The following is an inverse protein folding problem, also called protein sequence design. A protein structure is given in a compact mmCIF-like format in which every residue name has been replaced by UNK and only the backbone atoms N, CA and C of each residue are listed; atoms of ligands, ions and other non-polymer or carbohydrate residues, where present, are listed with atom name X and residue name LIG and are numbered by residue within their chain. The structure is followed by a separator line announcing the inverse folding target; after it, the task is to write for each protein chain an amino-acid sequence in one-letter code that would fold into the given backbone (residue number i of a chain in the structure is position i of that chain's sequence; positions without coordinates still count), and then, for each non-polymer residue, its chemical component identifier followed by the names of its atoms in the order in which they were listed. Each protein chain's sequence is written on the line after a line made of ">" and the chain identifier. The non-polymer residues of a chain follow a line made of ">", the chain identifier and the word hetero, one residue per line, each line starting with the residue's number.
data_IF_269714919746
#
_entry.id   IF_269714919746
#
_cell.length_a   1.000
_cell.length_b   1.000
_cell.length_c   1.000
_cell.angle_alpha   90.00
_cell.angle_beta   90.00
_cell.angle_gamma   90.00
#
_symmetry.space_group_name_H-M   'P 1'
#
loop_
_entity.id
_entity.type
_entity.pdbx_description
1 polymer ?
#
# COMPACT_ATOMS: atom_id res chain seq x y z
N UNK A 1 24.86 0.60 0.01
CA UNK A 1 23.64 -0.48 0.18
C UNK A 1 22.23 -0.33 0.29
N UNK A 2 21.68 0.39 1.03
CA UNK A 2 20.23 0.97 1.19
C UNK A 2 19.85 1.40 -0.32
N UNK A 3 20.78 2.05 -1.06
CA UNK A 3 19.60 2.16 -2.47
C UNK A 3 20.23 1.18 -3.74
N UNK A 4 20.93 0.22 -3.40
CA UNK A 4 21.27 -1.34 -3.95
C UNK A 4 20.09 -2.27 -3.46
N UNK A 5 19.34 -2.05 -2.41
CA UNK A 5 18.22 -3.20 -2.10
C UNK A 5 16.54 -2.18 -2.40
N UNK A 6 16.71 -0.56 -2.28
CA UNK A 6 15.55 0.17 -2.82
C UNK A 6 15.21 -0.46 -4.64
N UNK A 7 16.85 -0.51 -5.14
CA UNK A 7 16.96 -0.25 -6.06
C UNK A 7 16.49 -2.12 -6.61
N UNK A 8 16.93 -3.00 -6.24
CA UNK A 8 15.99 -4.39 -6.31
C UNK A 8 14.81 -4.87 -6.19
N UNK A 9 14.02 -3.84 -5.17
CA UNK A 9 12.44 -4.01 -4.89
C UNK A 9 12.02 -3.25 -5.56
N UNK A 10 12.62 -2.28 -6.19
CA UNK A 10 11.64 -1.34 -7.96
C UNK A 10 11.77 -1.97 -8.38
N UNK A 11 12.95 -3.11 -9.22
CA UNK A 11 12.92 -4.02 -9.87
C UNK A 11 11.97 -5.00 -10.04
N UNK A 12 11.65 -6.02 -8.95
CA UNK A 12 10.91 -7.00 -8.65
C UNK A 12 9.81 -6.05 -8.99
N UNK A 13 9.24 -5.11 -8.46
CA UNK A 13 7.93 -4.57 -8.64
C UNK A 13 7.54 -4.61 -10.34
N UNK A 14 8.45 -3.89 -10.91
CA UNK A 14 7.98 -4.06 -12.44
C UNK A 14 7.86 -5.38 -12.67
N UNK A 15 8.88 -6.33 -12.76
CA UNK A 15 9.20 -7.64 -12.84
C UNK A 15 7.78 -8.35 -12.54
N UNK A 16 7.46 -8.34 -11.38
CA UNK A 16 5.91 -8.50 -10.52
C UNK A 16 4.71 -7.96 -11.49
N UNK A 17 4.35 -7.05 -11.58
CA UNK A 17 3.84 -5.85 -12.86
C UNK A 17 3.68 -6.69 -14.19
N UNK A 18 4.45 -7.12 -14.70
CA UNK A 18 4.78 -7.74 -16.15
C UNK A 18 4.82 -9.44 -16.14
N UNK A 19 4.01 -9.86 -15.34
CA UNK A 19 3.84 -11.13 -15.13
C UNK A 19 2.65 -11.96 -15.57
N UNK A 20 1.33 -10.90 -15.23
CA UNK A 20 -0.12 -10.90 -16.23
C UNK A 20 0.35 -11.03 -17.89
N UNK A 21 1.57 -9.94 -18.09
CA UNK A 21 1.46 -9.47 -19.69
C UNK A 21 2.37 -10.99 -20.48
N UNK A 22 2.83 -11.84 -19.31
CA UNK A 22 3.55 -13.13 -20.17
C UNK A 22 2.62 -14.26 -19.64
N UNK A 23 1.61 -13.90 -18.60
CA UNK A 23 0.57 -15.48 -18.57
C UNK A 23 -0.54 -15.35 -19.56
N UNK A 24 -0.59 -13.97 -20.02
CA UNK A 24 -1.74 -14.16 -20.85
C UNK A 24 -1.23 -13.36 -22.55
N UNK A 25 -0.57 -14.21 -23.12
CA UNK A 25 -0.21 -13.31 -24.18
C UNK A 25 -0.95 -13.28 -25.59
N UNK A 26 -2.05 -14.10 -25.44
CA UNK A 26 -3.02 -13.45 -26.64
C UNK A 26 -3.57 -12.49 -26.26
N UNK A 27 -3.48 -11.70 -25.00
CA UNK A 27 -4.02 -10.24 -24.88
C UNK A 27 -2.74 -9.01 -24.45
N UNK A 28 -1.89 -9.82 -24.32
CA UNK A 28 -0.74 -9.28 -24.29
C UNK A 28 -0.63 -6.86 -24.16
N UNK A 29 -1.43 -7.22 -24.87
CA UNK A 29 -1.49 -5.67 -25.77
C UNK A 29 -2.19 -4.99 -24.74
N UNK A 30 -3.54 -5.67 -24.42
CA UNK A 30 -4.44 -5.01 -23.85
C UNK A 30 -4.29 -5.25 -21.99
N UNK A 31 -3.37 -6.19 -21.73
CA UNK A 31 -3.29 -6.23 -20.30
C UNK A 31 -2.00 -5.36 -20.25
N UNK A 32 -0.96 -5.29 -21.44
CA UNK A 32 -0.17 -3.96 -20.93
C UNK A 32 0.02 -2.60 -21.11
N UNK A 33 -1.39 -2.05 -21.70
CA UNK A 33 -1.94 -1.13 -21.77
C UNK A 33 -2.75 -0.85 -20.19
N UNK A 34 -3.80 -1.95 -20.11
CA UNK A 34 -4.17 -1.98 -18.70
C UNK A 34 -3.43 -1.68 -17.25
N UNK A 35 -2.06 -2.19 -17.27
CA UNK A 35 -0.95 -2.16 -15.97
C UNK A 35 -0.36 -0.42 -16.24
N UNK A 36 -0.37 0.41 -17.27
CA UNK A 36 0.49 1.23 -17.44
C UNK A 36 0.22 2.52 -16.09
N UNK A 37 -0.80 2.54 -15.88
CA UNK A 37 -0.58 3.60 -14.92
C UNK A 37 0.22 3.06 -13.42
N UNK A 38 -0.77 1.83 -12.78
CA UNK A 38 0.22 0.81 -11.79
C UNK A 38 2.06 1.13 -12.24
N UNK A 39 2.51 0.62 -13.19
CA UNK A 39 4.04 1.01 -13.52
C UNK A 39 4.49 2.55 -13.62
N UNK A 40 3.67 3.31 -13.97
CA UNK A 40 4.17 4.95 -13.27
C UNK A 40 4.11 5.12 -12.01
N UNK A 41 3.14 4.49 -10.95
CA UNK A 41 3.17 4.71 -9.54
C UNK A 41 4.05 4.05 -9.31
N UNK A 42 4.30 2.98 -9.20
CA UNK A 42 5.78 1.93 -9.18
C UNK A 42 7.07 1.96 -9.94
N UNK A 43 6.63 3.20 -10.62
CA UNK A 43 8.43 3.79 -10.96
C UNK A 43 8.93 4.90 -9.65
N UNK A 44 10.15 4.51 -9.12
CA UNK A 44 10.59 5.82 -7.84
C UNK A 44 9.96 5.76 -6.78
N UNK A 45 10.30 6.33 -5.86
CA UNK A 45 9.93 6.03 -4.85
C UNK A 45 10.56 5.44 -3.51
N UNK A 46 10.62 5.71 -2.27
CA UNK A 46 11.89 5.87 -1.27
C UNK A 46 11.57 4.54 -0.88
N UNK A 47 10.69 3.69 -1.29
CA UNK A 47 10.28 2.51 -0.63
C UNK A 47 10.37 1.89 0.48
N UNK A 48 10.04 2.97 1.90
CA UNK A 48 10.17 3.61 2.97
C UNK A 48 9.42 2.35 3.59
N UNK A 49 8.57 1.23 2.82
CA UNK A 49 8.05 0.08 3.88
C UNK A 49 8.67 -0.86 3.50
N UNK A 50 10.01 -1.14 2.43
CA UNK A 50 10.64 -2.69 2.26
C UNK A 50 11.41 -1.84 3.34
N UNK A 51 11.90 -0.62 3.38
CA UNK A 51 13.30 -0.48 4.19
C UNK A 51 12.65 -1.06 5.94
N UNK A 52 11.59 -0.35 6.13
CA UNK A 52 11.27 -0.81 7.52
C UNK A 52 11.23 -2.95 7.50
N UNK A 53 10.75 -3.44 6.48
CA UNK A 53 10.61 -4.88 6.83
C UNK A 53 12.11 -5.46 6.99
N UNK A 54 12.98 -4.65 5.91
CA UNK A 54 14.44 -4.91 5.97
C UNK A 54 14.66 -5.07 7.54
N UNK A 55 14.77 -3.86 8.02
CA UNK A 55 14.67 -3.29 9.23
C UNK A 55 14.28 -4.56 10.31
N UNK A 56 13.21 -4.70 10.25
CA UNK A 56 12.59 -6.02 11.44
C UNK A 56 12.97 -6.76 11.09
N UNK A 57 13.52 -7.98 9.95
CA UNK A 57 14.31 -9.03 9.96
C UNK A 57 15.16 -8.83 10.50
N UNK A 58 15.78 -7.92 10.14
CA UNK A 58 17.28 -7.55 10.97
C UNK A 58 17.61 -7.44 12.27
N UNK A 59 16.67 -6.87 13.00
CA UNK A 59 16.41 -7.18 14.70
C UNK A 59 16.55 -8.40 15.17
N UNK A 60 15.93 -9.58 14.05
CA UNK A 60 16.00 -10.92 14.78
C UNK A 60 16.91 -11.67 13.99
N UNK A 61 17.28 -11.27 12.78
CA UNK A 61 18.78 -11.95 12.09
C UNK A 61 19.66 -11.01 12.08
N UNK A 62 20.30 -10.31 12.66
CA UNK A 62 21.61 -9.08 12.63
C UNK A 62 22.44 -9.82 11.45
N UNK A 63 23.08 -11.06 11.64
CA UNK A 63 23.60 -11.78 11.02
C UNK A 63 23.94 -12.08 9.41
N UNK A 64 22.25 -11.99 9.15
CA UNK A 64 21.97 -12.22 7.45
C UNK A 64 21.90 -11.34 6.74
N UNK A 65 22.21 -10.07 7.35
CA UNK A 65 21.42 -8.55 7.26
C UNK A 65 20.73 -8.52 6.27
N UNK A 66 20.54 -7.47 5.87
CA UNK A 66 19.18 -6.70 5.27
C UNK A 66 18.90 -7.01 4.07
N UNK A 67 19.51 -7.34 3.02
CA UNK A 67 19.03 -7.92 1.44
C UNK A 67 19.06 -9.09 1.15
N UNK A 68 18.12 -10.27 2.24
CA UNK A 68 17.48 -11.16 1.88
C UNK A 68 16.44 -10.85 1.06
N UNK A 69 16.60 -12.47 0.01
CA UNK A 69 15.54 -12.21 -0.99
C UNK A 69 14.35 -12.51 -0.64
N UNK A 70 13.82 -13.23 0.43
CA UNK A 70 12.30 -13.37 1.09
C UNK A 70 12.01 -11.45 1.58
N UNK A 71 12.78 -10.90 1.54
CA UNK A 71 12.60 -9.08 2.52
C UNK A 71 12.49 -8.46 0.90
N UNK A 72 13.42 -9.12 -0.30
CA UNK A 72 13.08 -8.08 -1.61
C UNK A 72 11.78 -8.61 -1.80
N UNK A 73 10.99 -9.92 -1.83
CA UNK A 73 10.12 -9.98 -2.43
C UNK A 73 8.64 -9.59 -1.33
N UNK A 74 9.19 -9.25 0.13
CA UNK A 74 8.25 -8.75 1.07
C UNK A 74 7.98 -7.45 0.67
N UNK A 75 8.89 -6.66 0.60
CA UNK A 75 9.15 -5.45 -0.18
C UNK A 75 8.34 -5.42 -1.25
N UNK A 76 8.59 -5.90 -2.51
CA UNK A 76 7.15 -6.08 -3.46
C UNK A 76 5.83 -6.11 -3.31
N UNK A 77 5.56 -7.00 -2.62
CA UNK A 77 4.09 -7.17 -1.95
C UNK A 77 3.46 -5.85 -1.23
N UNK A 78 4.60 -5.48 0.00
CA UNK A 78 4.04 -4.11 0.49
C UNK A 78 3.92 -2.91 -0.29
N UNK A 79 4.48 -2.45 -1.64
CA UNK A 79 4.71 -1.37 -2.49
C UNK A 79 3.66 -1.81 -3.51
N UNK A 80 3.52 -2.72 -4.15
CA UNK A 80 2.42 -3.57 -4.87
C UNK A 80 0.83 -3.37 -3.76
N UNK A 81 0.65 -3.37 -2.75
CA UNK A 81 -0.43 -2.59 -1.79
C UNK A 81 -0.48 -1.69 -1.44
N UNK A 82 0.27 -0.96 -1.41
CA UNK A 82 0.24 0.60 -1.56
C UNK A 82 -0.03 1.27 -3.04
N UNK A 83 0.19 0.74 -3.86
CA UNK A 83 -0.31 1.21 -5.02
C UNK A 83 -1.97 0.76 -5.46
N UNK A 84 -2.43 -0.21 -4.98
CA UNK A 84 -3.54 -0.73 -4.68
C UNK A 84 -4.34 0.72 -3.82
N UNK A 85 -4.37 0.31 -2.92
CA UNK A 85 -4.81 1.35 -1.64
C UNK A 85 -4.38 2.81 -2.44
N UNK A 86 -3.51 3.51 -2.92
CA UNK A 86 -3.75 4.75 -3.78
C UNK A 86 -4.71 4.60 -4.65
N UNK A 87 -4.47 3.52 -5.64
CA UNK A 87 -5.82 3.64 -6.71
C UNK A 87 -7.34 4.06 -6.52
N UNK A 88 -7.55 3.25 -5.44
CA UNK A 88 -8.95 3.17 -5.05
C UNK A 88 -8.43 4.28 -4.22
N UNK A 89 -8.57 4.72 -3.06
CA UNK A 89 -7.73 6.31 -2.58
C UNK A 89 -8.46 7.06 -3.62
N UNK A 90 -7.40 7.22 -4.81
CA UNK A 90 -7.61 8.51 -5.65
C UNK A 90 -9.13 8.35 -6.38
N UNK A 91 -9.88 6.81 -6.66
CA UNK A 91 -11.02 7.49 -7.16
C UNK A 91 -12.12 7.58 -5.85
N UNK A 92 -12.22 6.81 -5.00
CA UNK A 92 -12.47 7.65 -3.59
C UNK A 92 -12.86 8.90 -3.38
N UNK A 93 -11.57 9.65 -3.47
CA UNK A 93 -11.77 10.94 -3.49
C UNK A 93 -11.50 12.00 -4.35
N UNK A 94 -11.79 11.02 -5.50
CA UNK A 94 -12.00 11.71 -7.09
C UNK A 94 -10.84 12.66 -7.94
N UNK A 95 -9.46 12.30 -7.05
CA UNK A 95 -8.42 13.22 -6.97
C UNK A 95 -8.23 12.98 -8.34
N UNK A 96 -7.59 14.32 -9.12
CA UNK A 96 -7.23 14.32 -10.62
C UNK A 96 -5.50 14.01 -10.74
N UNK A 97 -5.29 13.89 -9.89
CA UNK A 97 -3.35 13.48 -10.18
C UNK A 97 -3.13 12.72 -8.93
N UNK A 98 -1.63 12.44 -9.15
CA UNK A 98 -0.98 11.40 -8.66
C UNK A 98 0.19 11.68 -9.03
N UNK A 99 1.18 11.88 -7.86
CA UNK A 99 2.77 12.31 -8.09
C UNK A 99 3.48 12.71 -9.60
N UNK A 100 2.07 13.93 -9.71
CA UNK A 100 2.45 15.01 -11.17
C UNK A 100 1.64 13.80 -12.03
N UNK A 101 1.20 12.62 -12.16
CA UNK A 101 0.95 12.32 -13.27
C UNK A 101 -0.81 12.45 -13.28
N UNK A 102 -1.64 11.48 -14.01
CA UNK A 102 -3.24 11.83 -14.11
C UNK A 102 -3.38 10.33 -12.85
N UNK A 103 -4.34 10.46 -11.83
CA UNK A 103 -4.57 9.19 -11.33
C UNK A 103 -5.20 8.35 -12.30
N UNK A 104 -5.46 7.19 -11.87
CA UNK A 104 -5.43 5.90 -12.99
C UNK A 104 -6.92 5.99 -13.54
N UNK A 105 -8.21 5.90 -12.80
CA UNK A 105 -9.38 6.74 -13.35
C UNK A 105 -9.44 7.68 -14.61
N UNK A 106 -8.91 8.72 -14.11
CA UNK A 106 -8.80 10.29 -15.56
C UNK A 106 -7.90 9.66 -16.31
N UNK A 107 -6.82 8.67 -15.86
CA UNK A 107 -5.99 7.88 -17.33
C UNK A 107 -6.73 6.93 -18.11
N UNK A 108 -7.80 6.48 -17.56
CA UNK A 108 -8.10 5.34 -18.75
C UNK A 108 -9.83 5.99 -19.21
N UNK A 109 -9.90 7.25 -18.09
CA UNK A 109 -11.05 7.74 -19.10
C UNK A 109 -10.86 8.65 -20.26
N UNK A 110 -9.21 9.22 -20.13
CA UNK A 110 -8.81 10.35 -21.22
C UNK A 110 -8.05 9.31 -22.31
N UNK A 111 -7.74 7.74 -22.00
CA UNK A 111 -7.39 6.95 -23.11
C UNK A 111 -8.76 6.67 -23.75
N UNK A 112 -9.75 6.40 -23.37
CA UNK A 112 -11.14 6.03 -23.56
C UNK A 112 -11.52 7.09 -24.93
N UNK A 113 -11.98 7.87 -24.09
CA UNK A 113 -12.46 9.48 -25.07
C UNK A 113 -11.22 9.67 -26.13
N UNK A 114 -10.03 9.80 -26.18
CA UNK A 114 -9.06 9.96 -27.03
C UNK A 114 -9.12 8.43 -28.34
N UNK A 115 -9.61 7.01 -27.53
CA UNK A 115 -9.77 6.48 -28.98
C UNK A 115 -11.40 6.72 -29.76
N UNK A 116 -12.30 7.57 -29.09
CA UNK A 116 -13.08 7.78 -30.07
C UNK A 116 -14.22 5.90 -29.73
N UNK A 117 -14.19 5.56 -28.40
CA UNK A 117 -15.05 4.37 -28.13
C UNK A 117 -16.56 5.06 -27.42
N UNK A 118 -17.41 3.96 -27.30
CA UNK A 118 -18.99 4.23 -27.06
C UNK A 118 -18.99 4.07 -25.97
N UNK A 119 -19.68 5.42 -25.51
CA UNK A 119 -19.98 4.95 -23.75
C UNK A 119 -19.35 6.59 -23.01
N UNK A 120 -19.76 6.00 -21.74
CA UNK A 120 -19.55 7.38 -21.19
C UNK A 120 -17.64 6.85 -20.33
N UNK A 121 -16.54 7.60 -20.68
CA UNK A 121 -15.39 7.69 -20.49
C UNK A 121 -15.26 7.43 -18.84
N UNK A 122 -16.04 8.19 -17.99
CA UNK A 122 -16.20 8.59 -16.57
C UNK A 122 -16.07 7.20 -16.47
N UNK A 123 -17.42 6.55 -16.37
CA UNK A 123 -17.85 5.71 -15.66
C UNK A 123 -16.34 4.15 -16.40
N UNK A 124 -16.63 4.02 -17.26
CA UNK A 124 -14.87 3.53 -18.01
C UNK A 124 -13.68 3.58 -17.07
N UNK A 125 -13.71 4.98 -16.68
CA UNK A 125 -12.04 5.12 -16.06
C UNK A 125 -12.49 4.54 -14.64
N UNK A 126 -13.86 4.72 -13.91
CA UNK A 126 -14.11 4.36 -13.08
C UNK A 126 -14.02 2.81 -12.67
N UNK A 127 -14.56 2.36 -13.46
CA UNK A 127 -14.27 0.28 -13.55
C UNK A 127 -13.17 -0.30 -13.56
N UNK A 128 -11.86 0.26 -14.73
CA UNK A 128 -10.99 0.08 -14.77
C UNK A 128 -10.31 0.71 -13.85
N UNK A 129 -10.28 1.45 -12.87
CA UNK A 129 -9.43 1.95 -11.99
C UNK A 129 -9.67 0.86 -11.00
N UNK A 130 -11.17 0.28 -10.48
CA UNK A 130 -11.55 -0.48 -9.57
C UNK A 130 -10.62 -1.66 -9.61
N UNK A 131 -10.73 -2.38 -11.00
CA UNK A 131 -10.22 -3.71 -11.12
C UNK A 131 -8.59 -3.36 -11.63
N UNK A 132 -7.91 -2.29 -11.84
CA UNK A 132 -6.55 -2.60 -11.72
C UNK A 132 -6.10 -2.20 -9.89
N UNK A 133 -6.67 -2.27 -8.87
CA UNK A 133 -6.36 -1.98 -7.46
C UNK A 133 -6.43 -3.52 -7.42
N UNK A 134 -7.44 -4.44 -7.68
CA UNK A 134 -7.79 -5.46 -7.40
C UNK A 134 -6.95 -6.62 -8.03
N UNK A 135 -6.48 -6.24 -9.31
CA UNK A 135 -4.79 -7.01 -9.85
C UNK A 135 -3.82 -6.45 -9.02
N UNK A 136 -3.66 -4.99 -8.79
CA UNK A 136 -2.43 -4.99 -7.71
C UNK A 136 -2.68 -5.95 -6.24
N UNK A 137 -3.70 -5.72 -5.79
CA UNK A 137 -3.91 -6.54 -4.36
C UNK A 137 -3.74 -8.21 -4.61
N UNK A 138 -4.08 -8.81 -5.52
CA UNK A 138 -3.91 -10.05 -5.83
C UNK A 138 -2.67 -10.24 -6.44
N UNK A 139 -1.37 -9.37 -6.76
CA UNK A 139 -0.27 -9.78 -7.13
C UNK A 139 0.74 -9.48 -6.07
N UNK A 140 0.35 -8.59 -5.20
CA UNK A 140 0.32 -8.01 -3.13
C UNK A 140 1.03 -9.38 -2.90
N UNK A 141 -0.84 -9.91 -2.77
CA UNK A 141 -0.92 -11.25 -2.39
C UNK A 141 -0.23 -12.50 -2.84
N UNK A 142 0.27 -12.71 -3.57
CA UNK A 142 1.36 -13.44 -4.85
C UNK A 142 2.65 -13.38 -3.90
N UNK A 143 2.80 -11.91 -4.42
CA UNK A 143 4.84 -11.97 -3.73
C UNK A 143 4.34 -11.90 -2.04
N UNK A 144 3.54 -11.80 -1.41
CA UNK A 144 3.55 -11.97 0.29
C UNK A 144 3.75 -13.79 0.59
N UNK A 145 3.06 -14.60 -0.45
CA UNK A 145 3.17 -15.75 -0.76
C UNK A 145 4.23 -16.36 -0.52
N UNK A 146 5.20 -15.77 -1.63
CA UNK A 146 6.67 -15.96 -2.08
C UNK A 146 7.25 -16.01 -1.39
N UNK A 147 7.20 -14.76 -0.55
CA UNK A 147 8.32 -14.36 0.55
C UNK A 147 8.20 -15.12 1.47
N UNK A 148 6.87 -15.64 2.28
CA UNK A 148 7.44 -16.67 3.36
C UNK A 148 7.38 -18.11 2.95
N UNK A 149 7.07 -18.24 1.01
CA UNK A 149 7.81 -19.50 1.23
C UNK A 149 9.78 -19.77 0.84
N UNK A 150 9.88 -18.15 0.84
CA UNK A 150 11.61 -17.98 0.90
C UNK A 150 12.34 -17.42 2.11
N UNK A 151 11.23 -17.41 2.88
CA UNK A 151 12.13 -17.11 4.50
C UNK A 151 12.37 -18.39 5.40
N UNK A 152 12.07 -19.48 4.70
CA UNK A 152 11.99 -20.75 5.40
C UNK A 152 11.82 -20.77 6.75
N UNK A 153 10.85 -20.17 7.21
CA UNK A 153 10.48 -19.60 8.69
C UNK A 153 8.93 -20.27 8.66
N UNK A 154 7.91 -20.40 10.13
CA UNK A 154 6.96 -21.09 9.92
C UNK A 154 6.14 -19.66 9.04
N UNK A 155 4.96 -20.59 8.53
CA UNK A 155 4.01 -19.44 7.79
C UNK A 155 3.11 -18.38 8.68
N UNK A 156 2.51 -19.03 10.09
CA UNK A 156 1.76 -18.39 10.56
C UNK A 156 2.42 -17.06 10.67
N UNK A 157 2.96 -16.47 11.88
CA UNK A 157 3.05 -15.09 12.25
C UNK A 157 3.04 -14.41 11.15
N UNK A 158 3.93 -14.51 9.75
CA UNK A 158 3.87 -13.55 8.67
C UNK A 158 2.64 -13.50 8.39
N UNK A 159 1.92 -14.63 8.40
CA UNK A 159 0.56 -14.31 7.30
C UNK A 159 -0.42 -13.42 8.51
N UNK A 160 -0.34 -14.05 9.87
CA UNK A 160 -1.16 -13.75 10.62
C UNK A 160 -1.02 -11.46 10.74
N UNK A 161 0.19 -11.12 11.09
CA UNK A 161 0.87 -9.88 10.18
C UNK A 161 0.23 -9.33 9.17
N UNK A 162 0.47 -9.75 7.93
CA UNK A 162 0.24 -9.06 6.83
C UNK A 162 -1.50 -9.53 6.45
N UNK A 163 -2.46 -10.34 7.07
CA UNK A 163 -4.10 -10.12 7.25
C UNK A 163 -4.54 -9.07 8.20
N UNK A 164 -3.93 -8.74 8.98
CA UNK A 164 -4.45 -7.67 10.06
C UNK A 164 -3.80 -6.47 9.61
N UNK A 165 -2.76 -6.56 9.00
CA UNK A 165 -2.08 -5.08 8.32
C UNK A 165 -3.70 -4.72 6.85
N UNK A 166 -3.82 -6.18 6.15
CA UNK A 166 -4.84 -5.68 4.99
C UNK A 166 -5.90 -5.33 5.33
N UNK A 167 -6.47 -5.98 6.36
CA UNK A 167 -7.58 -5.52 7.21
C UNK A 167 -8.00 -3.94 8.17
N UNK A 168 -6.86 -3.74 8.87
CA UNK A 168 -6.58 -2.71 9.36
C UNK A 168 -6.94 -1.20 8.02
N UNK A 169 -6.23 -1.66 7.33
CA UNK A 169 -5.68 -0.52 6.17
C UNK A 169 -7.03 -0.32 5.52
N UNK A 170 -7.95 -1.49 5.61
CA UNK A 170 -9.48 -1.13 4.62
C UNK A 170 -10.49 -0.72 5.68
N UNK A 171 -10.40 -1.17 6.84
CA UNK A 171 -11.29 -0.45 8.01
C UNK A 171 -11.24 0.67 8.17
N UNK A 172 -9.56 1.12 7.69
CA UNK A 172 -9.04 2.92 7.91
C UNK A 172 -9.60 3.39 7.36
N UNK A 173 -9.93 3.25 5.79
CA UNK A 173 -10.40 3.92 4.69
C UNK A 173 -11.73 4.12 4.84
N UNK A 174 -12.72 2.79 5.55
CA UNK A 174 -13.85 2.94 5.46
C UNK A 174 -13.67 4.31 6.71
N UNK A 175 -13.65 4.34 7.65
CA UNK A 175 -13.80 5.15 8.68
C UNK A 175 -13.94 6.53 8.42
N UNK A 176 -12.51 6.35 7.18
CA UNK A 176 -12.31 7.76 6.39
C UNK A 176 -13.77 8.66 5.51
N UNK A 177 -13.84 7.51 5.03
CA UNK A 177 -15.18 7.98 4.02
C UNK A 177 -16.03 8.59 5.22
N UNK A 178 -16.41 7.25 6.17
CA UNK A 178 -17.49 7.59 7.62
C UNK A 178 -17.38 9.26 7.72
N UNK A 179 -16.31 9.92 8.41
CA UNK A 179 -15.81 10.83 8.98
C UNK A 179 -16.51 11.68 8.40
N UNK A 180 -16.07 11.72 6.54
CA UNK A 180 -16.39 12.48 5.71
C UNK A 180 -17.62 12.80 5.31
N UNK A 181 -18.70 12.20 5.99
CA UNK A 181 -20.13 12.31 5.65
C UNK A 181 -20.76 13.13 7.05
N UNK A 182 -19.83 13.08 8.15
CA UNK A 182 -20.46 13.56 9.74
C UNK A 182 -20.54 14.91 9.78
N UNK A 183 -21.90 15.18 10.54
CA UNK A 183 -21.33 17.09 10.81
C UNK A 183 -20.03 17.48 11.20
N UNK A 184 -19.83 18.65 11.14
CA UNK A 184 -18.78 19.19 12.37
C UNK A 184 -19.31 19.99 13.16
N UNK A 185 -18.25 19.71 14.28
CA UNK A 185 -19.07 20.33 15.81
C UNK A 185 -19.54 22.05 15.45
N UNK A 186 -20.47 22.36 16.20
CA UNK A 186 -20.29 23.47 16.51
C UNK A 186 -19.86 23.69 17.62
N UNK A 187 -19.76 25.90 17.33
CA UNK A 187 -19.07 26.57 18.18
C UNK A 187 -19.20 26.17 19.48
N UNK A 188 -18.20 25.81 20.60
CA UNK A 188 -18.30 26.16 21.93
C UNK A 188 -18.74 24.74 22.49
N UNK A 189 -19.09 23.41 21.31
CA UNK A 189 -19.56 22.08 22.01
C UNK A 189 -18.08 20.84 22.08
N UNK A 190 -17.75 21.55 22.95
CA UNK A 190 -16.02 20.88 23.40
C UNK A 190 -16.07 19.32 23.51
N UNK A 191 -17.19 19.11 23.95
CA UNK A 191 -17.61 17.16 23.65
C UNK A 191 -18.09 16.28 22.39
N UNK A 192 -18.09 16.94 21.55
CA UNK A 192 -18.68 17.22 19.81
C UNK A 192 -16.96 17.22 19.29
N UNK A 193 -16.29 18.17 19.33
CA UNK A 193 -15.02 18.57 19.12
C UNK A 193 -13.77 17.28 19.60
N UNK A 194 -14.09 17.12 20.85
CA UNK A 194 -12.88 15.52 21.04
C UNK A 194 -13.29 14.42 20.41
N UNK A 195 -14.82 14.12 20.71
CA UNK A 195 -15.04 13.21 19.96
C UNK A 195 -14.80 13.12 17.96
N UNK A 196 -14.91 14.18 17.40
CA UNK A 196 -14.22 14.70 15.92
C UNK A 196 -12.74 14.62 16.11
N UNK A 197 -12.03 14.74 16.91
CA UNK A 197 -10.74 14.17 17.40
C UNK A 197 -10.33 13.11 17.43
N UNK A 198 -10.79 12.42 18.31
CA UNK A 198 -10.86 10.88 18.69
C UNK A 198 -11.14 10.03 17.51
N UNK A 199 -12.05 10.40 16.29
CA UNK A 199 -12.39 9.79 15.02
C UNK A 199 -11.11 10.38 14.36
N UNK A 200 -10.96 11.62 13.99
CA UNK A 200 -9.90 11.82 13.02
C UNK A 200 -8.28 11.19 13.48
N UNK A 201 -8.13 10.87 14.99
CA UNK A 201 -7.04 10.18 14.89
C UNK A 201 -7.43 8.83 15.09
N UNK A 202 -8.42 7.99 15.00
CA UNK A 202 -8.46 6.61 15.11
C UNK A 202 -8.45 6.47 13.15
N UNK A 203 -8.59 7.28 12.59
CA UNK A 203 -8.76 7.18 11.06
C UNK A 203 -7.32 7.11 10.68
N UNK A 204 -6.31 8.09 11.49
CA UNK A 204 -4.98 8.35 10.99
C UNK A 204 -4.06 7.04 11.35
N UNK A 205 -4.68 6.87 12.78
CA UNK A 205 -3.71 5.29 13.32
C UNK A 205 -4.02 4.21 12.15
N UNK A 206 -5.13 3.74 11.65
CA UNK A 206 -5.49 3.13 11.10
C UNK A 206 -5.58 2.82 9.56
N UNK A 207 -5.49 3.60 8.71
CA UNK A 207 -5.47 4.17 7.59
C UNK A 207 -4.26 4.08 7.21
N UNK A 208 -2.97 4.75 8.27
CA UNK A 208 -2.07 5.26 7.33
C UNK A 208 -0.54 4.57 8.48
N UNK A 209 -1.25 5.15 9.77
CA UNK A 209 0.32 5.16 10.64
C UNK A 209 0.80 3.44 10.76
N UNK A 210 -0.26 3.04 11.28
CA UNK A 210 0.43 1.88 11.37
C UNK A 210 0.84 0.45 10.31
N UNK A 211 0.06 1.18 9.30
CA UNK A 211 1.05 0.25 7.47
C UNK A 211 1.64 1.09 6.98
N UNK A 212 2.36 2.36 7.64
CA UNK A 212 3.18 2.74 6.72
C UNK A 212 4.86 2.68 8.45
N UNK A 213 4.60 1.85 9.06
CA UNK A 213 5.67 1.75 10.12
C UNK A 213 5.44 0.28 10.84
N UNK A 214 4.20 0.41 11.78
CA UNK A 214 4.58 -1.02 12.44
C UNK A 214 4.04 -2.48 12.04
N UNK A 215 3.00 -2.31 10.94
CA UNK A 215 2.93 -3.39 9.90
C UNK A 215 4.28 -3.90 9.10
N UNK A 216 4.75 -2.98 8.30
CA UNK A 216 5.82 -3.50 7.41
C UNK A 216 7.20 -3.58 8.24
N UNK A 217 7.55 -3.31 9.90
CA UNK A 217 8.58 -3.74 10.35
C UNK A 217 8.04 -5.45 11.45
N UNK A 218 6.85 -4.88 11.77
CA UNK A 218 6.28 -6.24 12.31
C UNK A 218 6.74 -7.67 11.38
N UNK A 219 5.71 -7.20 10.08
CA UNK A 219 6.36 -8.19 9.26
C UNK A 219 7.51 -8.73 8.60
N UNK A 220 8.61 -7.91 8.91
CA UNK A 220 10.24 -8.46 8.49
C UNK A 220 10.56 -9.38 9.90
N UNK A 221 10.37 -9.23 11.06
CA UNK A 221 10.74 -9.54 11.97
C UNK A 221 9.91 -11.10 11.82
N UNK A 222 8.55 -11.33 11.55
CA UNK A 222 8.03 -12.28 11.58
C UNK A 222 8.83 -13.37 10.58
N UNK A 223 9.08 -12.84 9.14
CA UNK A 223 9.03 -13.25 8.08
C UNK A 223 10.96 -14.08 8.79
N UNK A 224 11.29 -13.34 9.51
CA UNK A 224 12.52 -13.54 10.03
C UNK A 224 12.54 -15.11 11.32
N UNK A 225 11.69 -15.17 11.51
CA UNK A 225 11.29 -16.33 12.39
C UNK A 225 11.45 -15.73 14.23
N UNK A 226 11.37 -14.49 13.97
CA UNK A 226 11.23 -13.95 15.76
C UNK A 226 9.42 -14.54 16.30
N UNK A 227 9.49 -14.90 17.68
CA UNK A 227 8.83 -15.20 18.08
C UNK A 227 7.84 -14.07 18.31
N UNK A 228 6.30 -14.48 18.16
CA UNK A 228 5.51 -13.39 18.70
C UNK A 228 6.28 -11.81 19.17
N UNK A 229 6.78 -11.17 17.86
CA UNK A 229 7.37 -9.99 18.02
C UNK A 229 6.71 -8.88 18.12
N UNK A 230 6.21 -8.42 19.49
CA UNK A 230 5.05 -8.11 20.15
C UNK A 230 4.85 -7.36 19.11
N UNK A 231 3.68 -7.28 18.42
CA UNK A 231 3.15 -6.50 17.63
C UNK A 231 3.02 -4.60 18.23
N UNK A 232 2.25 -4.79 19.61
CA UNK A 232 2.19 -4.00 20.13
C UNK A 232 3.03 -3.58 20.59
N UNK A 233 4.99 -3.95 20.63
CA UNK A 233 5.81 -3.52 21.67
C UNK A 233 6.43 -2.59 20.07
N UNK A 234 6.03 -2.87 18.71
CA UNK A 234 6.96 -2.17 17.16
C UNK A 234 5.92 -1.21 17.15
N UNK A 235 4.28 -1.63 16.81
CA UNK A 235 3.54 -0.49 16.87
C UNK A 235 3.42 0.89 18.32
N UNK A 236 3.81 0.31 19.58
CA UNK A 236 4.13 1.54 20.77
C UNK A 236 5.40 2.59 19.68
N UNK A 237 6.27 1.88 19.46
CA UNK A 237 7.58 2.67 18.78
C UNK A 237 7.03 3.34 17.64
N UNK A 238 6.52 2.84 16.49
CA UNK A 238 5.98 3.19 14.88
C UNK A 238 4.97 4.09 14.97
N UNK A 239 3.94 4.14 15.88
CA UNK A 239 2.58 5.13 15.81
C UNK A 239 2.78 6.19 15.97
N UNK A 240 4.05 6.96 16.60
CA UNK A 240 4.17 8.39 17.30
C UNK A 240 4.67 8.71 15.58
N UNK A 241 5.73 7.98 15.11
CA UNK A 241 6.16 8.10 13.68
C UNK A 241 5.04 8.16 13.01
N UNK A 242 4.68 7.67 12.84
CA UNK A 242 3.43 7.54 11.95
C UNK A 242 2.48 8.24 11.93
N UNK A 243 2.37 8.72 13.17
CA UNK A 243 1.38 9.79 13.65
C UNK A 243 1.87 11.20 13.14
N UNK A 244 3.41 11.34 13.46
CA UNK A 244 3.93 12.30 12.87
C UNK A 244 4.08 12.88 11.61
N UNK A 245 4.31 11.69 10.81
CA UNK A 245 4.50 11.68 9.57
C UNK A 245 2.86 12.20 8.84
N UNK A 246 2.38 11.68 8.85
CA UNK A 246 0.33 11.78 8.42
C UNK A 246 0.44 13.18 8.76
N UNK A 247 0.80 14.11 9.95
CA UNK A 247 0.11 15.08 10.12
C UNK A 247 1.23 16.21 9.27
N UNK A 248 2.09 15.52 8.99
CA UNK A 248 3.02 16.56 8.55
C UNK A 248 2.52 16.49 6.65
N UNK A 249 1.76 15.00 6.68
CA UNK A 249 1.37 15.41 5.13
C UNK A 249 0.05 15.57 5.24
N UNK A 250 -0.58 15.87 6.02
CA UNK A 250 -1.73 16.86 5.83
C UNK A 250 -1.59 18.29 5.89
N UNK A 251 -0.59 19.12 6.82
CA UNK A 251 -0.60 20.34 6.68
C UNK A 251 0.54 21.09 5.42
N UNK A 252 0.99 20.07 4.74
CA UNK A 252 1.40 20.16 3.16
C UNK A 252 0.16 20.04 1.95
N UNK A 253 -0.64 19.18 2.48
CA UNK A 253 -1.54 18.94 1.23
C UNK A 253 -2.34 20.50 0.92
#
# INVERSE_FOLDING_TARGET
>A
MQNSFVSAVSRRVLEVLDEPVRDLPGIAGDVATFVQPASRLLTGGKRSRAVLAALGWSCVRPESGWDEEAIRIAGSALELFQAAALVHDDLIDDADTRRSHPASHRHFAAAHSGAGLRGDSEEFGANAAILLGDLLLTLSQREISRAIRASGTSPEAAQEVWDRMSAEVAIGQFLDIEAATLPLPGEGDDDAHQAALERALAVLRHKSAHYSVAHPLALGAALAGGDDAPFEQLAAIGAPLGEAFQLRDDDLG
#
